data_IF_936431208445
#
_entry.id   IF_936431208445
#
_cell.length_a   1.000
_cell.length_b   1.000
_cell.length_c   1.000
_cell.angle_alpha   90.00
_cell.angle_beta   90.00
_cell.angle_gamma   90.00
#
_symmetry.space_group_name_H-M   'P 1'
#
loop_
_entity.id
_entity.type
_entity.pdbx_description
1 polymer ?
#
# COMPACT_ATOMS: atom_id res chain seq x y z
N UNK A 1 38.01 -19.64 5.95
CA UNK A 1 37.10 -17.72 5.44
C UNK A 1 36.25 -17.80 6.90
N UNK A 2 35.89 -16.87 7.78
CA UNK A 2 34.86 -16.44 8.12
C UNK A 2 33.54 -16.04 7.26
N UNK A 3 32.47 -16.38 7.58
CA UNK A 3 30.79 -15.94 6.93
C UNK A 3 30.89 -14.64 6.68
N UNK A 4 30.48 -14.11 5.96
CA UNK A 4 29.59 -12.00 5.83
C UNK A 4 28.89 -12.21 6.67
N UNK A 5 28.47 -11.16 7.17
CA UNK A 5 27.08 -10.64 8.51
C UNK A 5 26.23 -10.32 7.03
N UNK A 6 25.15 -11.34 8.14
CA UNK A 6 23.67 -11.09 7.33
C UNK A 6 22.92 -9.43 7.93
N UNK A 7 23.30 -8.66 6.89
CA UNK A 7 22.32 -7.00 7.06
C UNK A 7 21.23 -7.42 6.95
N UNK A 8 20.42 -7.42 8.49
CA UNK A 8 19.42 -7.81 8.77
C UNK A 8 19.20 -6.04 8.92
N UNK A 9 18.27 -5.39 7.40
CA UNK A 9 17.24 -3.95 7.36
C UNK A 9 16.32 -3.86 8.32
N UNK A 10 15.92 -2.46 9.10
CA UNK A 10 15.04 -2.31 9.75
C UNK A 10 13.83 -3.29 9.19
N UNK A 11 12.76 -3.66 10.06
CA UNK A 11 11.35 -4.13 9.45
C UNK A 11 10.50 -3.07 8.88
N UNK A 12 10.62 -3.82 7.47
CA UNK A 12 9.89 -2.76 6.27
C UNK A 12 8.12 -2.73 6.95
N UNK A 13 8.10 -1.65 7.14
CA UNK A 13 6.67 -1.73 8.24
C UNK A 13 5.60 -2.12 6.76
N UNK A 14 4.75 -3.18 7.40
CA UNK A 14 3.82 -3.33 6.41
C UNK A 14 2.96 -2.65 5.40
N UNK A 15 2.41 -2.63 4.59
CA UNK A 15 2.04 -1.68 3.47
C UNK A 15 0.50 -1.59 4.20
N UNK A 16 -0.15 -0.73 4.23
CA UNK A 16 -1.42 -0.29 4.58
C UNK A 16 -2.57 -0.91 4.11
N UNK A 17 -3.29 -1.53 4.50
CA UNK A 17 -4.42 -2.76 3.90
C UNK A 17 -5.94 -1.72 4.75
N UNK A 18 -6.72 -1.69 3.47
CA UNK A 18 -7.75 -1.21 3.35
C UNK A 18 -8.47 -2.12 2.74
N UNK A 19 -9.39 -2.52 3.98
CA UNK A 19 -10.74 -3.30 3.76
C UNK A 19 -12.11 -2.81 3.60
N UNK A 20 -12.41 -1.69 3.10
CA UNK A 20 -13.35 -0.95 3.18
C UNK A 20 -13.87 -1.57 1.33
N UNK A 21 -15.60 -1.29 1.10
CA UNK A 21 -16.21 -1.85 0.28
C UNK A 21 -15.87 -0.74 -1.03
N UNK A 22 -15.75 0.60 -0.10
CA UNK A 22 -15.49 1.58 -1.35
C UNK A 22 -14.13 2.50 -0.83
N UNK A 23 -13.09 2.71 -1.64
CA UNK A 23 -12.38 3.22 -0.99
C UNK A 23 -11.99 4.73 -2.20
N UNK A 24 -12.35 5.70 -1.18
CA UNK A 24 -12.13 7.29 -2.34
C UNK A 24 -11.26 7.87 -2.15
N UNK A 25 -10.64 8.90 -2.72
CA UNK A 25 -9.70 9.76 -2.51
C UNK A 25 -9.25 10.28 -1.04
N UNK A 26 -10.31 10.51 -0.14
CA UNK A 26 -9.85 10.97 1.18
C UNK A 26 -9.44 9.48 2.06
N UNK A 27 -9.85 8.48 1.63
CA UNK A 27 -8.79 7.19 2.12
C UNK A 27 -7.43 6.70 1.38
N UNK A 28 -7.54 7.67 0.75
CA UNK A 28 -5.98 7.47 0.22
C UNK A 28 -5.66 8.83 0.37
N UNK A 29 -5.78 10.05 0.89
CA UNK A 29 -5.41 11.07 1.22
C UNK A 29 -4.67 10.83 2.93
N UNK A 30 -5.48 10.26 3.43
CA UNK A 30 -5.16 9.66 4.59
C UNK A 30 -3.83 8.58 4.89
N UNK A 31 -3.28 7.96 3.81
CA UNK A 31 -2.26 7.24 3.62
C UNK A 31 -1.27 8.33 4.16
N UNK A 32 0.07 7.84 4.93
CA UNK A 32 1.23 8.11 4.97
C UNK A 32 2.29 8.58 4.06
N UNK A 33 2.60 9.49 3.81
CA UNK A 33 3.39 9.94 2.38
C UNK A 33 4.53 9.11 2.37
N UNK A 34 5.07 8.31 3.04
CA UNK A 34 5.87 7.32 3.09
C UNK A 34 5.34 6.22 2.38
N UNK A 35 3.61 5.79 2.32
CA UNK A 35 3.35 4.62 1.50
C UNK A 35 3.75 4.28 -0.06
N UNK A 36 4.19 3.22 0.01
CA UNK A 36 4.90 2.93 -1.81
C UNK A 36 4.03 2.00 -2.43
N UNK A 37 3.20 1.20 -1.40
CA UNK A 37 2.02 0.27 -1.24
C UNK A 37 0.76 -0.09 -0.55
N UNK A 38 -0.22 0.04 -1.85
CA UNK A 38 -1.42 -0.26 -0.86
C UNK A 38 -2.19 -1.44 -0.95
N UNK A 39 -2.39 -2.58 0.18
CA UNK A 39 -3.66 -3.58 0.04
C UNK A 39 -4.68 -2.92 -0.30
N UNK A 40 -5.72 -3.44 -1.12
CA UNK A 40 -7.30 -3.61 -0.70
C UNK A 40 -7.55 -5.25 -0.65
N UNK A 41 -8.46 -4.71 -0.34
CA UNK A 41 -9.48 -6.28 -0.02
C UNK A 41 -9.68 -6.86 -1.48
N UNK A 42 -10.66 -8.02 -1.32
CA UNK A 42 -10.83 -8.49 -2.89
C UNK A 42 -11.99 -8.16 -3.16
N UNK A 43 -13.02 -7.58 -2.07
CA UNK A 43 -13.90 -6.54 -2.75
C UNK A 43 -13.90 -5.25 -3.13
N UNK A 44 -13.00 -4.76 -2.57
CA UNK A 44 -12.44 -3.49 -2.60
C UNK A 44 -12.75 -2.91 -3.73
N UNK A 45 -13.80 -1.81 -4.18
CA UNK A 45 -13.32 -0.63 -5.22
C UNK A 45 -12.93 0.46 -4.74
N UNK A 46 -12.33 0.87 -6.03
CA UNK A 46 -11.68 2.48 -5.79
C UNK A 46 -12.25 3.48 -6.81
N UNK A 47 -12.49 4.55 -6.36
CA UNK A 47 -13.58 5.72 -6.88
C UNK A 47 -12.40 6.26 -7.79
N UNK A 48 -12.89 6.80 -8.97
CA UNK A 48 -11.76 7.22 -9.99
C UNK A 48 -11.01 8.36 -9.69
N UNK A 49 -11.32 9.29 -8.45
CA UNK A 49 -10.43 10.06 -7.73
C UNK A 49 -9.66 9.39 -6.95
N UNK A 50 -10.44 8.18 -6.21
CA UNK A 50 -8.73 7.75 -5.53
C UNK A 50 -7.94 6.52 -6.46
N UNK A 51 -8.17 6.44 -7.67
CA UNK A 51 -7.12 5.78 -8.55
C UNK A 51 -6.25 7.01 -8.97
N UNK A 52 -6.79 8.18 -9.38
CA UNK A 52 -6.03 9.18 -9.75
C UNK A 52 -4.97 9.79 -8.61
N UNK A 53 -5.50 10.03 -7.65
CA UNK A 53 -4.61 10.17 -5.98
C UNK A 53 -3.77 9.01 -6.13
N UNK A 54 -4.26 7.70 -6.00
CA UNK A 54 -2.80 6.86 -5.74
C UNK A 54 -1.56 6.64 -7.36
N UNK A 55 -2.12 7.12 -8.33
CA UNK A 55 -1.09 7.08 -9.12
C UNK A 55 0.07 8.48 -8.97
N UNK A 56 -1.14 10.10 -8.70
CA UNK A 56 -0.06 10.91 -8.08
C UNK A 56 1.04 10.91 -7.26
N UNK A 57 0.83 9.54 -6.47
CA UNK A 57 1.33 9.39 -5.26
C UNK A 57 2.14 8.74 -5.96
N UNK A 58 2.28 8.09 -6.70
CA UNK A 58 3.20 6.81 -7.08
C UNK A 58 3.05 5.64 -6.16
N UNK A 59 1.56 5.64 -5.49
CA UNK A 59 1.18 4.15 -4.66
C UNK A 59 1.05 2.78 -5.54
N UNK A 60 1.70 1.98 -5.52
CA UNK A 60 1.56 0.98 -6.29
C UNK A 60 0.18 0.15 -5.61
N UNK A 61 -0.50 -0.46 -6.01
CA UNK A 61 -2.01 -1.10 -5.27
C UNK A 61 -2.06 -2.99 -5.48
N UNK A 62 -1.88 -3.60 -4.77
CA UNK A 62 -1.49 -4.88 -4.34
C UNK A 62 -3.40 -5.24 -4.00
N UNK A 63 -4.06 -6.54 -4.74
CA UNK A 63 -5.14 -7.01 -4.22
C UNK A 63 -4.59 -7.74 -3.83
N UNK A 64 -5.44 -8.65 -2.17
CA UNK A 64 -5.34 -9.79 -1.45
C UNK A 64 -6.05 -10.90 -2.29
N UNK A 65 -5.15 -11.86 -2.78
CA UNK A 65 -6.44 -12.78 -3.53
C UNK A 65 -7.00 -13.73 -2.57
N UNK A 66 -7.53 -14.50 -2.36
CA UNK A 66 -9.08 -14.71 -1.30
C UNK A 66 -8.97 -15.99 -0.66
#
# INVERSE_FOLDING_TARGET
APPAPIVTGPPQAAPPRLDKPLVTERDVAALAQAARRLVLGPRSRLTPLARDELRRRGIRIERTDR
#
